data_IF_472067631355
#
_entry.id   IF_472067631355
#
_cell.length_a   1.000
_cell.length_b   1.000
_cell.length_c   1.000
_cell.angle_alpha   90.00
_cell.angle_beta   90.00
_cell.angle_gamma   90.00
#
_symmetry.space_group_name_H-M   'P 1'
#
loop_
_entity.id
_entity.type
_entity.pdbx_description
1 polymer ?
#
# COMPACT_ATOMS: atom_id res chain seq x y z
N UNK A 1 41.62 -8.59 -36.96
CA UNK A 1 40.77 -9.55 -36.27
C UNK A 1 41.39 -10.12 -35.29
N UNK A 2 42.47 -10.31 -34.44
CA UNK A 2 43.14 -11.05 -33.59
C UNK A 2 43.08 -9.59 -32.36
N UNK A 3 43.29 -8.67 -33.10
CA UNK A 3 43.55 -7.37 -32.25
C UNK A 3 41.94 -6.72 -31.34
N UNK A 4 41.08 -6.83 -32.69
CA UNK A 4 39.56 -6.48 -32.57
C UNK A 4 39.13 -7.48 -31.34
N UNK A 5 39.19 -8.59 -30.95
CA UNK A 5 39.31 -9.55 -30.74
C UNK A 5 39.27 -9.72 -28.93
N UNK A 6 40.75 -9.23 -28.92
CA UNK A 6 41.55 -8.60 -27.53
C UNK A 6 41.07 -7.30 -26.86
N UNK A 7 40.93 -6.22 -27.89
CA UNK A 7 40.07 -5.14 -26.97
C UNK A 7 38.40 -5.16 -26.82
N UNK A 8 37.80 -5.99 -27.31
CA UNK A 8 36.73 -6.45 -26.85
C UNK A 8 36.52 -7.59 -25.42
N UNK A 9 37.55 -8.21 -25.28
CA UNK A 9 37.80 -8.98 -23.98
C UNK A 9 38.03 -8.50 -23.30
N UNK A 10 39.28 -7.04 -23.23
CA UNK A 10 39.94 -6.00 -22.10
C UNK A 10 38.47 -5.04 -21.77
N UNK A 11 37.92 -4.44 -22.72
CA UNK A 11 36.25 -3.72 -22.38
C UNK A 11 34.97 -4.85 -21.60
N UNK A 12 35.44 -5.88 -21.92
CA UNK A 12 33.95 -6.75 -21.19
C UNK A 12 34.82 -6.91 -20.21
N UNK A 13 36.36 -7.15 -19.48
CA UNK A 13 36.98 -7.00 -18.12
C UNK A 13 36.72 -6.04 -17.53
N UNK A 14 36.80 -4.97 -18.19
CA UNK A 14 36.64 -3.28 -17.36
C UNK A 14 35.36 -3.19 -16.80
N UNK A 15 34.22 -3.57 -18.00
CA UNK A 15 32.69 -3.31 -17.08
C UNK A 15 32.52 -4.23 -16.48
N UNK A 16 33.21 -5.45 -16.43
CA UNK A 16 32.97 -6.41 -15.13
C UNK A 16 33.63 -5.78 -14.06
N UNK A 17 34.69 -5.43 -13.59
CA UNK A 17 35.56 -4.95 -12.54
C UNK A 17 34.86 -3.63 -12.00
N UNK A 18 33.98 -2.57 -13.11
CA UNK A 18 33.31 -1.70 -12.61
C UNK A 18 31.78 -2.24 -12.23
N UNK A 19 31.60 -3.54 -12.61
CA UNK A 19 30.18 -4.08 -11.81
C UNK A 19 30.58 -4.31 -10.46
N UNK A 20 31.79 -5.19 -10.70
CA UNK A 20 31.97 -5.46 -9.18
C UNK A 20 32.49 -4.41 -8.18
N UNK A 21 32.63 -3.42 -8.40
CA UNK A 21 33.06 -2.26 -7.48
C UNK A 21 31.92 -1.99 -7.40
N UNK A 22 30.84 -1.42 -7.93
CA UNK A 22 29.73 -1.04 -7.34
C UNK A 22 29.32 -1.96 -6.93
N UNK A 23 28.98 -3.09 -7.00
CA UNK A 23 28.51 -4.32 -5.78
C UNK A 23 29.24 -4.27 -4.60
N UNK A 24 30.35 -3.64 -4.44
CA UNK A 24 31.31 -3.84 -3.64
C UNK A 24 30.84 -2.66 -2.32
N UNK A 25 30.86 -1.58 -3.41
CA UNK A 25 30.24 -0.12 -2.56
C UNK A 25 28.95 0.19 -1.92
N UNK A 26 28.00 -1.11 -2.68
CA UNK A 26 26.25 -0.67 -2.45
C UNK A 26 26.81 -1.61 -1.17
N UNK A 27 27.49 -2.84 -0.79
CA UNK A 27 27.26 -3.78 0.12
C UNK A 27 27.96 -3.49 1.24
N UNK A 28 29.21 -2.27 0.84
CA UNK A 28 29.69 -1.42 2.60
C UNK A 28 28.31 -0.13 3.07
N UNK A 29 27.72 0.36 1.86
CA UNK A 29 26.85 1.24 2.07
C UNK A 29 25.59 0.58 2.70
N UNK A 30 25.10 -0.22 2.56
CA UNK A 30 24.36 -1.15 3.45
C UNK A 30 25.00 -1.58 4.68
N UNK A 31 25.58 -2.25 4.66
CA UNK A 31 26.69 -2.70 6.27
C UNK A 31 26.51 -1.61 7.04
N UNK A 32 26.54 -0.34 6.39
CA UNK A 32 26.74 1.28 7.26
C UNK A 32 25.30 1.42 7.92
N UNK A 33 24.49 1.51 6.50
CA UNK A 33 22.55 1.74 7.53
C UNK A 33 22.43 0.72 8.28
N UNK A 34 22.80 -0.24 8.10
CA UNK A 34 22.41 -1.96 9.40
C UNK A 34 22.86 -1.23 10.41
N UNK A 35 24.54 -0.86 10.45
CA UNK A 35 25.15 -0.64 11.53
C UNK A 35 24.71 0.83 12.32
N UNK A 36 23.77 1.77 11.38
CA UNK A 36 23.40 3.06 12.38
C UNK A 36 22.09 2.66 12.88
N UNK A 37 21.29 1.83 12.08
CA UNK A 37 20.19 1.37 12.67
C UNK A 37 20.45 0.42 13.61
N UNK A 38 21.00 -0.39 14.16
CA UNK A 38 21.45 -1.38 15.08
C UNK A 38 21.75 -0.46 16.35
N UNK A 39 22.95 0.78 16.33
CA UNK A 39 23.22 1.80 17.06
C UNK A 39 21.86 2.29 17.54
N UNK A 40 20.81 2.70 16.92
CA UNK A 40 20.03 3.68 17.43
C UNK A 40 18.81 2.43 18.03
N UNK A 41 18.68 1.39 18.02
CA UNK A 41 17.66 0.77 18.53
C UNK A 41 18.23 0.47 19.60
N UNK A 42 19.82 0.14 19.92
CA UNK A 42 20.69 0.33 21.08
C UNK A 42 20.17 1.27 21.60
N UNK A 43 20.44 2.33 21.58
CA UNK A 43 20.24 3.75 22.42
C UNK A 43 19.20 3.59 22.57
N UNK A 44 17.69 3.44 22.16
CA UNK A 44 16.47 3.56 22.69
C UNK A 44 16.10 2.04 23.55
N UNK A 45 16.70 1.28 23.60
CA UNK A 45 16.31 0.24 24.62
C UNK A 45 17.20 0.88 25.80
N UNK A 46 18.31 1.09 25.96
CA UNK A 46 19.10 1.87 26.87
C UNK A 46 18.66 3.01 27.49
N UNK A 47 17.61 3.79 26.77
CA UNK A 47 16.55 4.81 27.62
C UNK A 47 14.92 4.10 27.75
N UNK A 48 15.05 3.08 27.24
CA UNK A 48 14.07 2.22 27.85
C UNK A 48 13.82 1.73 29.61
N UNK A 49 15.26 1.02 29.40
CA UNK A 49 16.18 0.52 30.48
C UNK A 49 16.21 1.82 31.35
N UNK A 50 16.69 2.54 31.50
CA UNK A 50 16.80 3.92 32.19
C UNK A 50 15.72 4.52 33.00
N UNK A 51 14.56 3.90 32.68
CA UNK A 51 13.11 4.03 33.36
C UNK A 51 13.04 3.13 33.96
N UNK A 52 13.18 3.11 35.39
CA UNK A 52 12.77 1.98 36.17
C UNK A 52 11.53 2.48 37.12
N UNK A 53 9.98 2.51 36.55
CA UNK A 53 9.07 2.08 37.72
C UNK A 53 7.93 3.38 38.03
N UNK A 54 6.82 3.74 37.00
CA UNK A 54 5.62 4.33 37.30
C UNK A 54 4.64 3.80 37.53
N UNK A 55 4.52 2.49 36.45
CA UNK A 55 3.47 1.74 36.58
C UNK A 55 2.74 0.79 37.05
N UNK A 56 3.55 0.84 38.32
CA UNK A 56 3.53 -0.21 39.55
C UNK A 56 3.15 0.63 40.68
N UNK A 57 2.40 1.79 40.90
CA UNK A 57 2.25 2.10 42.12
C UNK A 57 -0.05 3.02 41.66
N UNK A 58 -0.30 2.13 40.85
CA UNK A 58 -2.00 2.39 40.80
C UNK A 58 -2.82 1.15 41.52
N UNK A 59 -2.34 0.60 41.94
CA UNK A 59 -3.16 -0.88 42.55
C UNK A 59 -3.20 -1.77 43.50
N UNK A 60 -3.21 -1.40 44.90
CA UNK A 60 -3.55 -2.17 46.10
C UNK A 60 -3.96 -0.98 47.51
N UNK A 61 -5.35 -1.37 47.03
CA UNK A 61 -5.93 -1.47 48.55
C UNK A 61 -5.93 -0.25 49.62
N UNK A 62 -6.17 1.04 49.98
CA UNK A 62 -7.87 1.10 50.77
C UNK A 62 -8.00 -0.33 51.58
N UNK A 63 -7.36 0.22 52.59
CA UNK A 63 -8.19 0.01 54.78
C UNK A 63 -7.33 0.90 55.83
N UNK A 64 -8.08 1.48 56.45
CA UNK A 64 -7.52 2.04 57.91
C UNK A 64 -6.79 3.24 57.75
N UNK A 65 -7.69 4.38 58.17
CA UNK A 65 -8.48 5.30 59.49
C UNK A 65 -7.37 6.09 60.00
N UNK A 66 -8.00 7.26 60.45
CA UNK A 66 -7.61 8.19 61.23
C UNK A 66 -6.97 9.39 60.75
N UNK A 67 -7.32 10.45 60.16
CA UNK A 67 -7.61 11.78 60.62
C UNK A 67 -6.85 12.15 62.09
N UNK A 68 -6.55 13.37 62.88
CA UNK A 68 -6.70 14.16 62.74
C UNK A 68 -5.60 15.46 62.64
N UNK A 69 -6.70 17.08 61.98
CA UNK A 69 -5.66 18.52 61.61
C UNK A 69 -4.77 19.12 62.06
N UNK A 70 -4.13 19.65 60.98
CA UNK A 70 -4.23 21.27 61.26
C UNK A 70 -4.04 21.96 60.07
N UNK A 71 -4.70 23.31 59.76
CA UNK A 71 -4.45 24.47 59.55
C UNK A 71 -3.01 24.70 58.66
N UNK A 72 -3.40 25.25 57.39
CA UNK A 72 -3.69 27.24 56.99
C UNK A 72 -3.78 27.65 55.82
N UNK A 73 -4.44 27.72 55.33
CA UNK A 73 -5.44 29.11 54.63
C UNK A 73 -4.12 29.65 53.77
N UNK A 74 -4.78 29.54 51.91
CA UNK A 74 -5.24 30.74 51.79
C UNK A 74 -5.47 30.36 49.87
N UNK A 75 -6.93 31.01 49.62
CA UNK A 75 -7.50 31.09 48.51
C UNK A 75 -8.66 32.46 48.88
N UNK A 76 -8.82 33.64 48.16
CA UNK A 76 -9.99 34.16 47.62
C UNK A 76 -10.16 33.62 46.07
N UNK A 77 -11.72 32.95 45.91
CA UNK A 77 -12.82 33.40 45.52
C UNK A 77 -13.29 34.37 44.21
N UNK A 78 -13.97 34.28 43.20
CA UNK A 78 -15.37 33.25 43.50
C UNK A 78 -15.77 32.91 41.85
N UNK A 79 -17.03 32.47 41.91
CA UNK A 79 -18.20 32.21 41.62
C UNK A 79 -18.57 32.60 40.09
N UNK A 80 -19.90 32.44 39.62
CA UNK A 80 -20.31 30.99 39.39
C UNK A 80 -21.51 30.89 37.77
N UNK A 81 -21.88 29.84 37.89
CA UNK A 81 -23.07 30.12 37.36
C UNK A 81 -23.49 29.10 36.12
N UNK A 82 -23.16 27.59 35.61
CA UNK A 82 -24.39 26.85 35.43
C UNK A 82 -24.92 26.95 34.43
N UNK A 83 -25.12 26.16 33.51
CA UNK A 83 -26.33 25.70 32.83
C UNK A 83 -26.07 24.45 31.94
N UNK A 84 -26.93 23.68 32.05
CA UNK A 84 -27.23 22.81 30.73
C UNK A 84 -27.46 22.63 29.68
N UNK A 85 -27.03 21.10 29.11
CA UNK A 85 -27.48 21.18 28.17
C UNK A 85 -26.70 20.13 26.86
N UNK A 86 -27.30 19.12 26.64
CA UNK A 86 -27.43 18.48 25.82
C UNK A 86 -27.07 18.75 24.00
N UNK A 87 -25.85 18.13 23.21
CA UNK A 87 -25.73 18.41 22.07
C UNK A 87 -25.89 17.01 20.82
N UNK A 88 -26.59 16.22 20.75
CA UNK A 88 -26.85 15.39 19.28
C UNK A 88 -27.00 16.14 17.91
N UNK A 89 -25.47 15.39 17.23
CA UNK A 89 -26.27 15.64 16.05
C UNK A 89 -26.03 16.93 15.34
N UNK A 90 -24.91 17.72 14.31
CA UNK A 90 -25.02 17.29 12.69
C UNK A 90 -24.03 18.56 12.33
N UNK A 91 -23.45 18.14 11.37
CA UNK A 91 -22.88 17.99 10.47
C UNK A 91 -22.59 19.46 9.63
N UNK A 92 -21.57 19.78 8.57
CA UNK A 92 -21.55 20.76 7.65
C UNK A 92 -20.18 21.60 8.62
N UNK A 93 -19.14 22.23 7.68
CA UNK A 93 -18.90 22.65 6.53
C UNK A 93 -17.18 22.55 6.08
N UNK A 94 -17.12 21.82 4.94
CA UNK A 94 -15.82 22.75 4.57
C UNK A 94 -15.25 24.10 4.61
N UNK A 95 -13.96 24.05 4.17
CA UNK A 95 -13.41 25.40 3.65
C UNK A 95 -12.65 26.58 4.64
N UNK A 96 -11.28 26.13 3.81
CA UNK A 96 -11.03 27.81 3.77
C UNK A 96 -9.84 28.40 5.30
N UNK A 97 -8.61 27.81 5.39
CA UNK A 97 -7.51 28.73 5.74
C UNK A 97 -6.33 28.21 5.30
N UNK A 98 -6.05 29.13 4.37
CA UNK A 98 -4.42 29.82 4.71
C UNK A 98 -4.01 30.28 2.95
N UNK A 99 -4.68 31.61 3.03
CA UNK A 99 -4.07 32.86 2.32
C UNK A 99 -2.70 33.28 3.06
N UNK A 100 -1.13 33.13 2.08
CA UNK A 100 -0.33 34.64 2.54
C UNK A 100 -0.03 35.04 1.38
N UNK A 101 0.52 35.96 1.31
CA UNK A 101 1.39 36.50 0.46
C UNK A 101 1.62 36.75 -1.41
N UNK A 102 0.77 37.66 -1.85
CA UNK A 102 1.57 38.62 -3.23
C UNK A 102 2.47 38.73 -2.92
N UNK A 103 3.11 38.99 -4.30
CA UNK A 103 4.13 39.57 -5.14
C UNK A 103 4.15 39.52 -6.51
N UNK A 104 3.65 40.76 -7.11
CA UNK A 104 3.92 41.16 -8.79
C UNK A 104 5.66 41.59 -8.99
N UNK A 105 6.11 41.71 -10.41
CA UNK A 105 6.40 41.89 -10.84
C UNK A 105 7.52 42.11 -12.25
N UNK A 106 7.05 42.23 -13.43
CA UNK A 106 7.66 42.45 -14.33
C UNK A 106 8.80 41.76 -15.10
N UNK A 107 8.67 41.79 -16.26
CA UNK A 107 9.92 41.83 -17.26
C UNK A 107 11.43 41.97 -17.30
N UNK A 108 12.38 41.23 -17.86
CA UNK A 108 13.10 42.32 -18.38
C UNK A 108 13.92 40.96 -19.31
N UNK A 109 13.86 41.46 -20.68
CA UNK A 109 15.13 40.87 -21.87
C UNK A 109 16.63 41.15 -21.12
N UNK A 110 17.28 40.08 -21.66
CA UNK A 110 18.59 40.79 -21.58
C UNK A 110 19.55 39.68 -22.90
N UNK A 111 19.97 39.92 -23.71
CA UNK A 111 21.20 39.54 -24.68
C UNK A 111 22.21 38.99 -23.89
N UNK A 112 22.85 37.92 -24.43
CA UNK A 112 24.12 38.02 -24.27
C UNK A 112 24.88 36.69 -25.55
N UNK A 113 25.61 37.23 -26.88
CA UNK A 113 25.81 35.99 -27.32
C UNK A 113 27.48 35.73 -26.58
N UNK A 114 27.51 34.86 -26.64
CA UNK A 114 28.92 33.83 -26.62
C UNK A 114 28.95 33.10 -27.17
N UNK A 115 29.53 32.31 -28.50
CA UNK A 115 29.65 30.85 -28.46
C UNK A 115 31.04 30.20 -27.88
N UNK A 116 30.33 28.81 -28.20
CA UNK A 116 32.13 27.95 -28.81
C UNK A 116 31.30 27.00 -28.82
N UNK A 117 31.62 26.72 -30.67
CA UNK A 117 31.56 25.39 -31.52
C UNK A 117 32.21 24.21 -30.93
N UNK A 118 31.05 23.35 -31.25
CA UNK A 118 31.71 21.51 -32.18
C UNK A 118 30.88 20.39 -31.12
N UNK A 119 30.66 19.39 -32.35
CA UNK A 119 30.90 19.62 -33.62
C UNK A 119 28.89 18.72 -34.11
N UNK A 120 28.71 18.91 -35.27
CA UNK A 120 27.88 18.36 -36.54
C UNK A 120 27.52 17.48 -36.23
N UNK A 121 26.98 16.38 -35.91
CA UNK A 121 26.34 14.96 -36.77
C UNK A 121 25.27 15.39 -38.02
N UNK A 122 25.31 15.16 -39.34
CA UNK A 122 24.97 15.53 -40.72
C UNK A 122 24.19 14.69 -40.70
N UNK A 123 22.64 14.54 -40.74
CA UNK A 123 21.94 13.62 -41.57
C UNK A 123 21.39 13.99 -43.12
N UNK A 124 22.00 13.54 -44.21
CA UNK A 124 22.11 13.79 -45.36
C UNK A 124 21.14 14.07 -46.15
N UNK A 125 20.73 15.57 -46.54
CA UNK A 125 19.75 15.96 -48.07
C UNK A 125 20.17 15.70 -48.90
N UNK A 126 19.40 15.01 -49.85
CA UNK A 126 18.89 14.63 -51.54
C UNK A 126 17.32 14.48 -51.77
N UNK A 127 16.85 15.11 -51.82
CA UNK A 127 16.88 16.37 -52.76
C UNK A 127 15.21 16.88 -53.19
N UNK A 128 15.01 18.11 -52.97
CA UNK A 128 14.27 18.84 -53.93
C UNK A 128 14.43 18.90 -55.26
N UNK A 129 14.33 17.96 -56.03
CA UNK A 129 14.03 18.32 -57.41
C UNK A 129 12.71 18.83 -57.88
N UNK A 130 12.95 20.51 -58.37
CA UNK A 130 12.46 21.15 -59.18
C UNK A 130 10.75 20.57 -59.94
N UNK A 131 9.73 21.32 -59.22
CA UNK A 131 8.29 21.34 -60.22
C UNK A 131 8.16 22.72 -59.83
N UNK A 132 9.11 23.53 -61.12
CA UNK A 132 8.24 24.93 -62.41
C UNK A 132 8.43 24.54 -63.53
N UNK A 133 6.84 23.93 -64.24
CA UNK A 133 6.60 24.00 -65.42
C UNK A 133 7.58 23.49 -66.68
N UNK A 134 6.73 22.57 -67.44
CA UNK A 134 6.68 22.84 -68.71
C UNK A 134 5.54 21.35 -69.07
N UNK A 135 4.24 21.93 -69.87
CA UNK A 135 4.06 21.14 -71.06
C UNK A 135 2.67 20.00 -70.35
N UNK A 136 1.95 20.13 -70.43
CA UNK A 136 0.43 19.49 -70.69
C UNK A 136 0.42 18.22 -71.25
N UNK A 137 0.32 17.28 -69.86
CA UNK A 137 0.24 15.82 -70.19
C UNK A 137 -1.01 15.23 -68.98
N UNK A 138 -2.15 14.98 -69.38
CA UNK A 138 -3.59 14.73 -68.84
C UNK A 138 -2.73 14.55 -67.55
N UNK A 139 -4.09 14.73 -66.22
CA UNK A 139 -3.90 14.04 -65.11
C UNK A 139 -4.93 13.10 -64.94
N UNK A 140 -3.93 11.39 -65.38
CA UNK A 140 -4.57 10.25 -64.65
C UNK A 140 -4.70 11.01 -62.88
N UNK A 141 -5.68 11.07 -62.40
CA UNK A 141 -6.24 11.06 -60.95
C UNK A 141 -5.08 11.43 -60.16
N UNK A 142 -4.80 12.90 -59.54
CA UNK A 142 -4.44 13.41 -58.63
C UNK A 142 -5.43 12.68 -57.33
N UNK A 143 -4.72 11.56 -56.74
CA UNK A 143 -5.50 10.70 -55.71
C UNK A 143 -5.68 11.43 -54.52
N UNK A 144 -6.76 11.90 -54.35
CA UNK A 144 -7.22 12.76 -52.69
C UNK A 144 -8.28 11.91 -52.43
N UNK A 145 -7.67 11.35 -50.69
CA UNK A 145 -7.30 10.63 -50.11
C UNK A 145 -9.08 11.27 -49.54
N UNK A 146 -10.20 10.70 -49.38
CA UNK A 146 -11.61 10.51 -48.74
C UNK A 146 -11.17 11.43 -47.35
N UNK A 147 -12.28 12.41 -47.43
CA UNK A 147 -12.20 12.98 -45.66
C UNK A 147 -11.83 12.23 -44.37
N UNK A 148 -10.70 12.22 -43.88
CA UNK A 148 -10.19 11.95 -43.04
C UNK A 148 -9.38 10.82 -43.01
N UNK A 149 -8.79 10.79 -44.14
CA UNK A 149 -7.72 9.59 -44.66
C UNK A 149 -6.47 10.97 -44.99
N UNK A 150 -5.41 10.38 -44.28
CA UNK A 150 -4.58 10.91 -44.74
C UNK A 150 -3.17 10.25 -45.51
N UNK A 151 -2.42 10.64 -46.80
CA UNK A 151 -1.67 9.68 -46.98
C UNK A 151 -0.55 9.79 -46.25
N UNK A 152 0.37 8.56 -45.58
CA UNK A 152 1.53 8.32 -45.27
C UNK A 152 2.29 7.10 -45.86
N UNK A 153 3.53 7.99 -45.71
CA UNK A 153 4.74 7.58 -45.98
C UNK A 153 5.15 6.02 -45.64
N UNK A 154 5.76 5.22 -46.50
CA UNK A 154 6.21 3.76 -46.31
C UNK A 154 6.59 3.59 -44.61
N UNK A 155 7.52 4.47 -44.35
CA UNK A 155 8.43 4.32 -42.78
C UNK A 155 7.62 5.17 -41.72
N UNK A 156 6.25 5.82 -42.26
CA UNK A 156 5.57 6.32 -41.07
C UNK A 156 4.31 5.39 -41.03
N UNK A 157 4.28 4.59 -41.90
CA UNK A 157 3.45 3.32 -41.65
C UNK A 157 3.89 2.41 -40.66
N UNK A 158 5.66 2.09 -41.68
CA UNK A 158 6.33 0.81 -40.49
C UNK A 158 6.42 1.21 -38.76
N UNK A 159 6.27 2.64 -39.13
CA UNK A 159 6.35 2.85 -37.28
C UNK A 159 5.48 2.79 -36.90
N UNK A 160 3.95 3.56 -37.49
CA UNK A 160 2.87 2.97 -36.49
C UNK A 160 2.49 1.79 -36.68
N UNK A 161 2.82 0.95 -37.13
CA UNK A 161 2.86 -0.73 -37.35
C UNK A 161 3.46 -1.28 -36.39
N UNK A 162 4.74 -0.89 -35.59
CA UNK A 162 5.46 -1.34 -34.92
C UNK A 162 4.86 -0.38 -33.64
N UNK A 163 4.81 0.18 -33.42
CA UNK A 163 3.71 0.94 -32.26
C UNK A 163 2.51 0.09 -32.06
N UNK A 164 1.83 -0.33 -32.91
CA UNK A 164 0.61 -1.28 -32.59
C UNK A 164 0.80 -2.01 -32.88
N UNK A 165 2.41 -2.90 -32.90
CA UNK A 165 2.45 -4.69 -32.35
C UNK A 165 3.06 -4.32 -31.15
N UNK A 166 3.70 -3.16 -30.34
CA UNK A 166 4.34 -2.82 -29.00
C UNK A 166 2.93 -3.04 -28.26
N UNK A 167 2.19 -1.82 -28.49
CA UNK A 167 0.64 -1.89 -27.96
C UNK A 167 -0.10 -3.18 -27.75
N UNK A 168 -0.08 -3.77 -28.69
CA UNK A 168 -0.60 -5.24 -28.76
C UNK A 168 -0.05 -6.15 -27.73
N UNK A 169 1.32 -6.33 -28.11
CA UNK A 169 1.90 -6.86 -26.57
C UNK A 169 2.09 -6.45 -25.22
N UNK A 170 1.60 -5.47 -25.55
CA UNK A 170 1.43 -4.87 -23.90
C UNK A 170 0.14 -4.95 -23.18
N UNK A 171 -0.99 -4.43 -24.19
CA UNK A 171 -2.38 -5.38 -24.27
C UNK A 171 -2.49 -6.71 -23.94
N UNK A 172 -1.73 -7.69 -23.76
CA UNK A 172 -1.39 -9.14 -24.10
C UNK A 172 -0.81 -9.45 -22.69
N UNK A 173 0.21 -8.45 -22.26
CA UNK A 173 0.61 -8.90 -21.02
C UNK A 173 0.01 -8.66 -19.80
N UNK A 174 -0.89 -7.13 -20.16
CA UNK A 174 -1.69 -6.95 -18.96
C UNK A 174 -2.86 -7.76 -18.85
N UNK A 175 -3.43 -8.07 -19.97
CA UNK A 175 -4.55 -9.15 -19.86
C UNK A 175 -4.11 -10.76 -19.19
N UNK A 176 -2.64 -10.71 -19.44
CA UNK A 176 -2.30 -12.43 -18.85
C UNK A 176 -2.24 -12.03 -17.51
N UNK A 177 -1.70 -10.83 -17.05
CA UNK A 177 -1.39 -10.24 -15.48
C UNK A 177 -2.47 -10.20 -14.86
N UNK A 178 -3.76 -9.97 -15.57
CA UNK A 178 -5.47 -9.78 -14.91
C UNK A 178 -5.78 -11.10 -14.92
N UNK A 179 -5.76 -11.94 -15.57
CA UNK A 179 -6.17 -13.20 -14.97
C UNK A 179 -5.42 -14.15 -14.21
N UNK A 180 -3.90 -13.68 -13.87
CA UNK A 180 -3.00 -14.26 -12.89
C UNK A 180 -3.84 -13.79 -11.78
N UNK A 181 -4.11 -12.61 -11.38
CA UNK A 181 -4.24 -11.37 -9.87
C UNK A 181 -6.03 -12.11 -9.87
N UNK A 182 -6.64 -12.28 -10.85
CA UNK A 182 -7.67 -13.01 -10.41
C UNK A 182 -7.75 -14.56 -10.43
N UNK A 183 -7.09 -15.20 -10.85
CA UNK A 183 -6.48 -16.57 -10.44
C UNK A 183 -6.24 -16.40 -8.94
N UNK A 184 -5.49 -15.70 -8.48
CA UNK A 184 -4.81 -15.83 -7.08
C UNK A 184 -5.68 -14.87 -6.16
N UNK A 185 -6.72 -14.18 -6.49
CA UNK A 185 -7.96 -14.02 -5.34
C UNK A 185 -8.76 -14.68 -4.99
N UNK A 186 -9.16 -15.56 -6.28
CA UNK A 186 -9.93 -16.89 -6.38
C UNK A 186 -9.41 -17.82 -5.26
N UNK A 187 -8.35 -18.12 -5.43
CA UNK A 187 -6.86 -18.93 -4.80
C UNK A 187 -7.25 -18.41 -3.08
N UNK A 188 -7.15 -17.21 -3.11
CA UNK A 188 -6.75 -17.06 -1.50
C UNK A 188 -8.53 -16.60 -0.54
N UNK A 189 -9.81 -16.84 -2.14
CA UNK A 189 -10.66 -16.28 -1.41
C UNK A 189 -11.40 -17.41 -0.96
N UNK A 190 -11.17 -18.83 -1.78
CA UNK A 190 -11.20 -20.25 -1.48
C UNK A 190 -10.67 -21.07 -0.42
N UNK A 191 -9.34 -20.31 -0.45
CA UNK A 191 -8.72 -20.64 1.22
C UNK A 191 -9.50 -19.91 2.14
N UNK A 192 -9.29 -18.49 2.82
CA UNK A 192 -10.04 -18.24 3.35
C UNK A 192 -11.37 -18.71 4.17
N UNK A 193 -12.03 -18.81 2.96
CA UNK A 193 -13.52 -19.91 3.50
C UNK A 193 -13.44 -20.72 3.69
N UNK A 194 -12.35 -21.70 3.07
CA UNK A 194 -12.20 -22.73 4.16
C UNK A 194 -11.72 -22.95 5.74
N UNK A 195 -11.11 -21.85 5.82
CA UNK A 195 -10.43 -21.90 7.18
C UNK A 195 -11.60 -21.36 8.03
N UNK A 196 -12.16 -19.81 7.67
CA UNK A 196 -13.93 -19.59 8.23
C UNK A 196 -14.75 -20.61 8.48
N UNK A 197 -14.80 -21.48 7.16
CA UNK A 197 -16.30 -22.97 7.35
C UNK A 197 -15.13 -23.82 8.96
N UNK A 198 -14.29 -24.16 9.06
CA UNK A 198 -13.28 -25.46 9.71
C UNK A 198 -13.71 -24.10 11.04
N UNK A 199 -12.71 -22.70 11.44
CA UNK A 199 -13.57 -22.32 12.53
C UNK A 199 -14.78 -22.08 12.81
N UNK A 200 -15.75 -22.35 12.31
CA UNK A 200 -17.23 -21.83 12.29
C UNK A 200 -17.83 -23.30 12.85
N UNK A 201 -17.12 -24.52 12.52
CA UNK A 201 -17.45 -25.73 12.76
C UNK A 201 -16.86 -26.04 14.13
N UNK A 202 -15.87 -25.24 14.42
CA UNK A 202 -15.22 -25.49 15.88
C UNK A 202 -15.92 -25.11 16.83
N UNK A 203 -16.03 -23.99 16.76
CA UNK A 203 -17.09 -22.64 17.30
C UNK A 203 -18.34 -23.61 18.02
N UNK A 204 -18.75 -24.03 17.00
CA UNK A 204 -20.42 -24.77 17.18
C UNK A 204 -20.46 -26.17 17.55
N UNK A 205 -18.84 -26.93 17.60
CA UNK A 205 -18.60 -27.82 18.10
C UNK A 205 -18.57 -27.55 19.76
N UNK A 206 -17.91 -26.30 19.86
CA UNK A 206 -17.92 -25.70 21.12
C UNK A 206 -18.70 -25.20 22.59
N UNK A 207 -19.40 -24.42 21.05
CA UNK A 207 -20.97 -24.18 21.81
C UNK A 207 -21.75 -25.44 22.05
N UNK A 208 -21.65 -26.57 22.07
CA UNK A 208 -22.50 -27.89 21.67
C UNK A 208 -21.97 -28.35 23.46
N UNK A 209 -20.54 -28.43 23.47
CA UNK A 209 -20.16 -29.25 24.71
C UNK A 209 -20.55 -28.36 25.84
N UNK A 210 -20.20 -26.75 25.78
CA UNK A 210 -20.82 -26.43 27.01
C UNK A 210 -22.13 -26.18 27.30
N UNK A 211 -23.02 -26.19 26.66
CA UNK A 211 -24.21 -26.72 26.46
C UNK A 211 -24.73 -27.96 27.63
N UNK A 212 -23.83 -29.20 26.80
CA UNK A 212 -23.95 -30.55 27.70
C UNK A 212 -23.78 -30.38 28.61
N UNK A 213 -22.28 -29.81 29.39
CA UNK A 213 -21.61 -29.29 30.38
C UNK A 213 -22.58 -28.68 31.23
N UNK A 214 -23.50 -27.29 30.54
CA UNK A 214 -24.22 -26.96 31.65
C UNK A 214 -25.95 -27.59 32.38
N UNK A 215 -25.77 -28.62 31.06
CA UNK A 215 -27.07 -29.54 31.37
C UNK A 215 -26.49 -30.79 32.36
N UNK A 216 -25.61 -31.19 32.24
CA UNK A 216 -24.45 -32.11 33.24
C UNK A 216 -24.68 -31.80 34.95
N UNK A 217 -24.05 -30.41 34.96
CA UNK A 217 -24.08 -29.24 35.96
C UNK A 217 -25.02 -29.19 36.66
N UNK A 218 -26.58 -29.12 35.70
CA UNK A 218 -27.81 -28.41 37.12
C UNK A 218 -28.44 -29.90 36.86
N UNK A 219 -27.89 -30.74 36.22
CA UNK A 219 -28.09 -32.61 36.76
C UNK A 219 -27.40 -32.85 38.25
N UNK A 220 -26.47 -32.53 38.07
CA UNK A 220 -25.74 -32.61 38.97
C UNK A 220 -26.05 -32.08 39.90
N UNK A 221 -26.21 -30.42 40.00
CA UNK A 221 -26.23 -30.12 41.32
C UNK A 221 -27.89 -30.70 41.86
N UNK A 222 -29.32 -31.13 41.34
CA UNK A 222 -30.05 -31.23 41.19
C UNK A 222 -29.96 -32.75 42.19
N UNK A 223 -29.29 -33.56 42.11
CA UNK A 223 -28.52 -34.87 42.04
C UNK A 223 -28.24 -34.64 44.09
N UNK A 224 -27.60 -33.66 44.15
CA UNK A 224 -26.92 -33.15 45.38
C UNK A 224 -28.19 -32.59 46.06
N UNK A 225 -28.67 -32.00 45.64
CA UNK A 225 -30.22 -31.04 46.58
C UNK A 225 -30.90 -32.54 46.68
N UNK A 226 -31.61 -33.13 46.16
CA UNK A 226 -32.17 -34.39 46.77
C UNK A 226 -31.44 -34.93 47.71
N UNK A 227 -30.21 -35.48 47.44
CA UNK A 227 -28.99 -36.48 48.81
C UNK A 227 -29.17 -35.58 49.58
N UNK A 228 -29.34 -34.35 49.77
CA UNK A 228 -29.15 -33.23 50.68
C UNK A 228 -30.31 -33.35 51.93
N UNK A 229 -31.56 -33.31 50.70
CA UNK A 229 -32.59 -33.09 51.24
C UNK A 229 -33.08 -34.68 52.01
N UNK A 230 -32.82 -35.76 51.73
CA UNK A 230 -32.32 -37.39 51.83
C UNK A 230 -31.89 -37.59 53.19
N UNK A 231 -30.73 -36.93 53.70
CA UNK A 231 -29.79 -36.78 54.50
C UNK A 231 -30.15 -36.10 55.41
N UNK A 232 -31.26 -34.55 55.56
CA UNK A 232 -31.94 -33.98 56.84
C UNK A 232 -32.62 -34.88 56.87
N UNK A 233 -33.94 -35.45 56.35
CA UNK A 233 -34.69 -36.61 56.71
C UNK A 233 -34.16 -37.14 57.20
N UNK A 234 -33.02 -38.16 56.88
CA UNK A 234 -32.60 -39.53 57.98
C UNK A 234 -32.14 -38.44 59.35
N UNK A 235 -31.39 -37.95 59.46
CA UNK A 235 -30.93 -36.99 60.48
C UNK A 235 -32.23 -36.75 61.45
N UNK A 236 -33.38 -35.67 61.21
CA UNK A 236 -34.29 -36.20 61.98
C UNK A 236 -35.13 -37.54 62.41
N UNK A 237 -35.47 -38.36 61.79
CA UNK A 237 -35.76 -39.23 61.89
C UNK A 237 -34.54 -40.38 62.93
N UNK A 238 -33.76 -39.97 63.18
CA UNK A 238 -32.63 -40.80 63.92
C UNK A 238 -32.45 -39.62 65.21
N UNK A 239 -32.85 -38.75 64.94
CA UNK A 239 -32.98 -37.22 66.44
C UNK A 239 -34.48 -37.73 67.06
N UNK A 240 -35.26 -37.97 66.59
CA UNK A 240 -36.52 -38.86 67.08
C UNK A 240 -36.65 -39.73 67.48
N UNK A 241 -35.80 -40.52 66.92
CA UNK A 241 -35.49 -42.38 67.10
C UNK A 241 -34.60 -42.23 68.37
N UNK A 242 -33.52 -41.45 68.77
CA UNK A 242 -32.70 -40.73 69.85
C UNK A 242 -33.67 -40.25 70.86
N UNK A 243 -34.25 -39.28 71.29
CA UNK A 243 -35.27 -39.20 71.51
C UNK A 243 -36.21 -39.89 72.30
N UNK A 244 -36.90 -41.02 71.58
CA UNK A 244 -37.57 -42.35 72.11
C UNK A 244 -36.56 -43.13 73.07
N UNK A 245 -35.49 -43.25 72.62
CA UNK A 245 -34.77 -44.42 73.15
C UNK A 245 -34.31 -43.80 74.49
N UNK A 246 -33.75 -42.59 74.42
CA UNK A 246 -33.42 -42.15 76.24
C UNK A 246 -34.84 -41.60 76.89
N UNK A 247 -36.11 -42.19 76.38
CA UNK A 247 -37.32 -41.98 77.18
C UNK A 247 -37.78 -43.62 78.08
N UNK A 248 -37.12 -44.49 77.21
CA UNK A 248 -37.47 -45.84 77.86
C UNK A 248 -36.44 -46.85 77.25
N UNK A 249 -35.41 -47.42 78.51
CA UNK A 249 -35.53 -49.13 78.57
C UNK A 249 -34.94 -48.93 80.08
N UNK A 250 -35.55 -49.64 81.16
CA UNK A 250 -35.07 -50.41 82.06
C UNK A 250 -34.96 -51.81 81.96
N UNK A 251 -34.02 -52.39 82.53
CA UNK A 251 -34.38 -53.70 82.71
C UNK A 251 -33.92 -54.91 82.22
N UNK A 252 -32.45 -55.93 82.11
CA UNK A 252 -31.79 -56.27 82.97
C UNK A 252 -30.75 -57.47 83.06
N UNK A 253 -29.86 -57.96 83.81
CA UNK A 253 -29.48 -59.06 83.54
C UNK A 253 -27.90 -59.07 82.29
N UNK A 254 -27.17 -59.23 82.68
CA UNK A 254 -25.92 -60.41 83.49
C UNK A 254 -25.56 -61.39 82.33
N UNK A 255 -24.41 -61.80 81.80
CA UNK A 255 -24.22 -63.00 82.23
C UNK A 255 -22.39 -62.79 82.02
N UNK A 256 -21.67 -62.86 82.82
CA UNK A 256 -19.98 -62.31 82.16
C UNK A 256 -19.66 -64.23 81.71
N UNK A 257 -19.85 -64.67 80.31
CA UNK A 257 -18.93 -65.59 79.69
C UNK A 257 -18.37 -64.60 78.16
N UNK A 258 -19.02 -63.77 78.10
CA UNK A 258 -18.87 -63.13 76.51
C UNK A 258 -17.43 -63.02 76.18
N UNK A 259 -16.42 -62.67 76.54
CA UNK A 259 -15.03 -61.90 76.78
C UNK A 259 -14.07 -62.32 75.79
N UNK A 260 -13.90 -63.50 75.77
CA UNK A 260 -13.21 -64.40 74.87
C UNK A 260 -13.34 -64.15 73.43
N UNK A 261 -14.93 -64.18 73.29
CA UNK A 261 -15.27 -64.38 71.96
C UNK A 261 -15.84 -63.34 71.26
N UNK A 262 -15.95 -62.08 72.66
CA UNK A 262 -15.96 -60.82 72.19
C UNK A 262 -14.30 -60.26 71.87
N UNK A 263 -13.66 -60.64 72.12
CA UNK A 263 -12.18 -60.15 72.09
C UNK A 263 -11.54 -60.53 70.93
N UNK A 264 -12.07 -62.20 69.67
CA UNK A 264 -11.63 -62.46 68.63
C UNK A 264 -12.58 -61.85 67.70
N UNK A 265 -13.90 -61.38 67.93
CA UNK A 265 -14.40 -61.05 66.96
C UNK A 265 -14.12 -59.07 67.14
N UNK A 266 -13.50 -58.54 68.26
CA UNK A 266 -13.30 -57.16 68.12
C UNK A 266 -12.22 -57.21 67.20
N UNK A 267 -11.49 -57.59 67.70
CA UNK A 267 -9.79 -58.56 66.68
C UNK A 267 -10.16 -58.18 64.87
N UNK A 268 -10.97 -59.08 64.68
CA UNK A 268 -11.54 -59.37 63.26
C UNK A 268 -12.42 -58.19 62.83
N UNK A 269 -12.72 -57.44 63.50
CA UNK A 269 -13.49 -55.89 63.69
C UNK A 269 -12.69 -55.33 63.29
N UNK A 270 -11.17 -55.00 64.16
CA UNK A 270 -10.18 -54.23 63.59
C UNK A 270 -9.30 -54.53 62.37
N UNK A 271 -9.64 -56.08 61.95
CA UNK A 271 -8.68 -56.17 60.84
C UNK A 271 -9.72 -56.12 59.88
N UNK A 272 -10.74 -56.53 59.38
CA UNK A 272 -11.79 -55.37 58.56
C UNK A 272 -11.64 -53.86 58.58
N UNK A 273 -11.46 -53.24 59.37
CA UNK A 273 -11.75 -51.82 58.97
C UNK A 273 -10.38 -51.52 58.54
N UNK A 274 -9.12 -52.07 58.78
CA UNK A 274 -7.87 -52.11 58.29
C UNK A 274 -7.97 -52.53 57.07
N UNK A 275 -8.43 -53.61 56.66
CA UNK A 275 -8.90 -53.86 54.97
C UNK A 275 -9.78 -52.95 54.44
N UNK A 276 -10.67 -52.52 55.00
CA UNK A 276 -11.35 -51.52 53.99
C UNK A 276 -10.33 -50.19 53.58
N UNK A 277 -9.81 -49.86 54.87
CA UNK A 277 -9.10 -48.76 54.88
C UNK A 277 -8.07 -48.63 53.90
N UNK A 278 -7.34 -49.91 53.81
CA UNK A 278 -6.37 -50.23 52.40
C UNK A 278 -6.97 -50.27 51.34
N UNK A 279 -7.78 -50.63 51.14
CA UNK A 279 -8.87 -50.51 49.77
C UNK A 279 -9.51 -49.20 49.41
N UNK A 280 -9.43 -48.14 50.52
CA UNK A 280 -9.61 -46.94 49.98
C UNK A 280 -8.88 -46.34 49.70
N UNK A 281 -7.13 -46.74 50.90
CA UNK A 281 -6.21 -45.70 50.16
C UNK A 281 -5.77 -46.57 49.01
N UNK A 282 -5.86 -47.27 48.45
CA UNK A 282 -5.85 -47.96 46.92
C UNK A 282 -6.51 -47.17 46.34
N UNK A 283 -7.48 -47.21 46.31
CA UNK A 283 -8.58 -46.36 44.95
C UNK A 283 -8.46 -44.92 45.37
N UNK A 284 -7.89 -44.26 46.88
CA UNK A 284 -7.67 -43.05 46.32
C UNK A 284 -5.83 -42.76 45.26
N UNK A 285 -4.95 -43.86 45.89
CA UNK A 285 -4.05 -43.67 44.57
C UNK A 285 -4.21 -43.80 43.38
N UNK A 286 -5.08 -44.96 43.20
CA UNK A 286 -5.43 -45.46 41.53
C UNK A 286 -5.83 -43.89 40.94
N UNK A 287 -7.01 -43.65 41.56
CA UNK A 287 -7.54 -42.06 40.77
C UNK A 287 -7.13 -40.70 41.30
N UNK A 288 -5.65 -40.65 41.74
CA UNK A 288 -4.67 -39.83 41.99
C UNK A 288 -3.61 -39.94 41.11
N UNK A 289 -3.72 -41.20 40.26
CA UNK A 289 -2.61 -41.87 39.29
C UNK A 289 -3.13 -41.39 38.11
N UNK A 290 -4.75 -41.70 37.71
CA UNK A 290 -5.40 -41.16 36.53
C UNK A 290 -5.63 -39.21 36.40
N UNK A 291 -5.59 -39.00 37.51
CA UNK A 291 -5.70 -37.75 37.47
C UNK A 291 -3.82 -36.76 37.08
N UNK A 292 -2.85 -37.40 37.35
CA UNK A 292 -1.66 -37.39 36.96
C UNK A 292 -1.43 -37.32 35.75
N UNK A 293 -2.13 -38.58 35.23
CA UNK A 293 -2.09 -38.76 33.34
C UNK A 293 -2.60 -37.84 32.35
N UNK A 294 -3.79 -37.25 33.08
CA UNK A 294 -4.91 -36.31 32.72
C UNK A 294 -4.28 -34.73 32.27
N UNK A 295 -3.23 -34.96 34.03
CA UNK A 295 -2.59 -33.57 33.58
C UNK A 295 -1.32 -33.48 33.38
N UNK A 296 -0.58 -34.36 32.98
CA UNK A 296 0.20 -34.63 31.72
C UNK A 296 -0.32 -34.15 30.62
N UNK A 297 -1.21 -34.82 29.99
CA UNK A 297 -1.60 -35.01 28.45
C UNK A 297 -2.24 -33.32 28.34
N UNK A 298 -2.78 -32.81 29.20
CA UNK A 298 -3.20 -31.74 29.33
C UNK A 298 -1.74 -30.38 29.55
N UNK A 299 -1.27 -30.93 30.04
CA UNK A 299 0.38 -29.87 29.88
C UNK A 299 0.61 -29.95 28.25
N UNK A 300 0.76 -31.17 27.46
CA UNK A 300 1.28 -31.62 26.63
C UNK A 300 0.15 -30.52 25.88
N UNK A 301 -1.01 -30.53 25.71
CA UNK A 301 -1.65 -29.74 25.20
C UNK A 301 -1.60 -28.12 25.19
N UNK A 302 -1.49 -27.65 26.34
CA UNK A 302 -1.06 -26.61 26.36
C UNK A 302 -0.08 -26.29 25.55
N UNK A 303 1.25 -26.84 26.04
CA UNK A 303 2.55 -26.51 25.20
C UNK A 303 2.28 -26.40 23.77
N UNK A 304 1.67 -27.40 23.40
CA UNK A 304 1.18 -27.38 21.93
C UNK A 304 0.36 -26.15 21.07
N UNK A 305 -0.69 -25.93 22.07
CA UNK A 305 -1.35 -24.49 21.63
C UNK A 305 -0.62 -23.49 21.99
N UNK A 306 0.41 -23.36 23.06
CA UNK A 306 1.28 -22.52 23.05
C UNK A 306 2.59 -22.55 21.56
N UNK A 307 2.76 -23.60 21.35
CA UNK A 307 3.42 -23.55 20.12
C UNK A 307 3.16 -22.55 18.59
N UNK A 308 1.45 -23.35 18.80
CA UNK A 308 0.98 -22.89 17.58
C UNK A 308 0.39 -21.25 17.66
N UNK A 309 0.15 -20.79 18.61
CA UNK A 309 0.14 -19.40 19.17
C UNK A 309 1.60 -18.19 18.73
N UNK A 310 2.22 -19.30 19.16
CA UNK A 310 3.78 -18.20 18.80
C UNK A 310 3.94 -18.87 17.13
N UNK A 311 3.78 -19.57 17.11
CA UNK A 311 4.08 -19.49 15.14
C UNK A 311 2.99 -18.44 14.66
N UNK A 312 1.93 -18.62 14.72
CA UNK A 312 0.93 -18.00 14.30
C UNK A 312 1.29 -16.30 14.83
N UNK A 313 2.28 -15.70 15.56
CA UNK A 313 2.61 -14.59 16.15
C UNK A 313 3.58 -14.53 15.05
N UNK A 314 4.62 -15.39 14.54
CA UNK A 314 5.42 -15.07 13.91
C UNK A 314 5.41 -15.14 12.57
N UNK A 315 4.26 -15.77 12.11
CA UNK A 315 3.82 -15.06 10.68
C UNK A 315 3.42 -14.03 10.27
N UNK A 316 2.39 -13.76 11.54
CA UNK A 316 1.51 -12.55 11.31
C UNK A 316 2.92 -11.40 11.45
N UNK A 317 3.97 -11.16 11.86
CA UNK A 317 5.53 -10.22 11.59
C UNK A 317 5.67 -10.16 10.65
N UNK A 318 6.05 -11.41 10.04
CA UNK A 318 6.11 -11.53 8.45
C UNK A 318 5.76 -11.29 7.53
N UNK A 319 4.49 -11.50 7.55
CA UNK A 319 3.07 -10.99 6.63
C UNK A 319 3.21 -9.03 6.93
N UNK A 320 3.53 -8.59 8.41
CA UNK A 320 3.38 -7.55 8.33
C UNK A 320 4.74 -6.68 7.62
N UNK A 321 6.14 -7.33 7.94
CA UNK A 321 7.26 -6.90 7.25
C UNK A 321 7.17 -6.98 5.65
N UNK A 322 6.32 -7.63 5.11
CA UNK A 322 5.76 -7.68 3.96
C UNK A 322 4.90 -6.75 3.61
N UNK A 323 3.98 -6.56 4.16
CA UNK A 323 3.23 -5.41 3.73
C UNK A 323 3.83 -3.41 3.63
N UNK A 324 4.99 -3.92 4.89
CA UNK A 324 5.45 -1.97 4.97
C UNK A 324 6.69 -2.37 3.66
N UNK A 325 7.06 -3.35 2.79
CA UNK A 325 8.28 -4.03 2.38
C UNK A 325 6.98 -3.23 0.78
N UNK A 326 6.28 -3.51 0.94
CA UNK A 326 5.36 -3.60 -0.27
C UNK A 326 4.44 -1.94 -0.32
N UNK A 327 4.66 -1.30 0.92
CA UNK A 327 4.15 0.20 0.77
C UNK A 327 5.36 0.86 0.47
N UNK A 328 6.35 0.69 0.71
CA UNK A 328 7.36 1.46 0.72
C UNK A 328 8.09 1.45 -1.12
N UNK A 329 7.72 0.29 -1.64
CA UNK A 329 7.78 -0.32 -3.26
C UNK A 329 6.50 0.80 -3.58
N UNK A 330 5.17 0.87 -3.47
CA UNK A 330 4.43 1.31 -3.61
C UNK A 330 4.88 2.94 -3.89
N UNK A 331 5.59 3.54 -3.17
CA UNK A 331 5.58 4.61 -2.61
C UNK A 331 6.65 5.33 -4.25
N UNK A 332 7.70 4.17 -3.82
CA UNK A 332 8.56 4.70 -5.35
C UNK A 332 8.27 4.33 -6.48
N UNK A 333 7.14 3.15 -6.72
CA UNK A 333 6.70 3.35 -8.11
C UNK A 333 5.86 4.48 -8.13
N UNK A 334 5.36 5.02 -7.27
CA UNK A 334 4.51 6.92 -7.45
C UNK A 334 4.89 7.68 -7.51
N UNK A 335 6.42 7.65 -6.76
CA UNK A 335 7.42 8.65 -7.01
C UNK A 335 8.05 9.08 -8.47
N UNK A 336 8.44 7.29 -8.96
CA UNK A 336 8.82 7.37 -10.25
C UNK A 336 7.56 7.68 -11.41
N UNK A 337 6.93 7.50 -11.27
CA UNK A 337 5.42 7.93 -12.18
C UNK A 337 5.07 8.86 -12.06
N UNK A 338 5.31 10.01 -11.46
CA UNK A 338 5.22 11.37 -10.96
C UNK A 338 6.40 11.97 -11.26
N UNK A 339 7.42 11.73 -11.49
CA UNK A 339 8.44 12.24 -12.52
C UNK A 339 8.36 12.11 -13.93
N UNK A 340 8.48 10.71 -14.29
CA UNK A 340 8.20 10.90 -15.57
C UNK A 340 6.49 11.66 -16.19
N UNK A 341 5.77 11.64 -15.31
CA UNK A 341 4.62 12.13 -15.78
C UNK A 341 5.46 13.70 -15.91
N UNK A 342 6.21 14.27 -15.34
CA UNK A 342 7.15 16.01 -15.19
C UNK A 342 7.28 16.07 -16.58
N UNK A 343 8.05 14.83 -16.51
CA UNK A 343 9.13 14.74 -17.80
C UNK A 343 8.67 14.52 -18.98
N UNK A 344 7.63 13.87 -18.92
CA UNK A 344 6.17 13.69 -20.42
C UNK A 344 5.78 15.43 -20.91
N UNK A 345 5.40 15.86 -19.70
CA UNK A 345 4.77 17.52 -19.84
C UNK A 345 5.85 18.17 -20.48
N UNK A 346 6.98 18.12 -19.71
CA UNK A 346 8.17 18.96 -20.08
C UNK A 346 8.99 18.84 -21.78
N UNK A 347 8.51 17.54 -22.10
CA UNK A 347 9.21 17.18 -23.83
C UNK A 347 7.91 17.54 -24.75
N UNK A 348 6.55 17.57 -24.11
CA UNK A 348 5.16 18.52 -24.88
C UNK A 348 5.24 19.37 -24.82
N UNK A 349 5.79 19.99 -23.71
CA UNK A 349 6.10 21.69 -23.93
C UNK A 349 6.64 22.03 -25.00
N UNK A 350 8.41 21.52 -25.39
CA UNK A 350 9.00 21.61 -25.96
C UNK A 350 9.20 21.58 -27.55
N UNK A 351 8.22 20.10 -27.58
CA UNK A 351 7.50 19.61 -29.12
C UNK A 351 6.67 21.03 -29.56
N UNK A 352 5.65 21.67 -28.61
CA UNK A 352 5.19 22.87 -29.15
C UNK A 352 5.77 23.57 -29.51
N UNK A 353 7.29 24.54 -28.49
CA UNK A 353 7.91 25.15 -28.92
C UNK A 353 8.95 24.85 -30.47
N UNK A 354 8.87 24.00 -30.56
CA UNK A 354 9.32 23.81 -31.67
C UNK A 354 8.72 23.57 -32.78
N UNK A 355 7.69 23.09 -32.87
CA UNK A 355 6.86 23.18 -33.94
C UNK A 355 6.17 24.59 -34.10
N UNK A 356 5.89 25.64 -33.40
CA UNK A 356 5.96 27.00 -33.50
C UNK A 356 7.33 27.76 -34.20
N UNK A 357 8.38 27.39 -33.67
CA UNK A 357 9.78 28.06 -34.52
C UNK A 357 9.53 26.98 -35.87
N UNK A 358 9.13 25.99 -36.53
CA UNK A 358 8.90 25.73 -37.94
C UNK A 358 7.94 26.51 -38.50
N UNK A 359 6.91 26.77 -38.00
CA UNK A 359 5.98 27.31 -37.96
C UNK A 359 6.38 29.07 -38.56
N UNK A 360 7.04 29.47 -37.64
CA UNK A 360 7.99 30.46 -38.08
C UNK A 360 9.04 30.94 -39.13
N UNK A 361 9.37 29.82 -39.74
CA UNK A 361 10.63 29.85 -40.09
C UNK A 361 9.91 29.69 -41.99
N UNK A 362 9.07 28.55 -41.38
CA UNK A 362 8.28 28.65 -43.44
C UNK A 362 7.60 29.74 -43.44
N UNK A 363 7.41 30.06 -42.45
CA UNK A 363 6.53 31.80 -43.17
C UNK A 363 7.77 32.76 -43.39
N UNK A 364 8.50 32.67 -42.62
CA UNK A 364 10.10 33.63 -43.35
C UNK A 364 10.32 33.05 -44.62
N UNK A 365 10.24 31.66 -44.64
CA UNK A 365 11.18 31.03 -45.91
C UNK A 365 9.52 31.44 -47.42
N UNK A 366 8.40 31.41 -46.96
CA UNK A 366 6.94 31.61 -47.98
C UNK A 366 7.49 33.32 -48.29
N UNK A 367 7.73 34.51 -47.32
CA UNK A 367 8.02 35.55 -47.78
C UNK A 367 9.16 36.41 -48.37
N UNK A 368 10.44 35.58 -48.05
CA UNK A 368 11.59 35.31 -49.01
C UNK A 368 11.49 35.05 -50.47
N UNK A 369 10.57 33.36 -50.92
CA UNK A 369 10.38 33.41 -51.74
C UNK A 369 9.54 34.20 -52.60
N UNK A 370 8.21 34.80 -52.01
CA UNK A 370 7.62 35.97 -52.56
C UNK A 370 8.12 37.14 -53.48
N UNK A 371 9.08 37.88 -51.97
CA UNK A 371 10.05 38.91 -52.22
C UNK A 371 10.96 38.41 -53.63
N UNK A 372 11.51 37.24 -53.85
CA UNK A 372 12.26 36.79 -54.86
C UNK A 372 11.43 36.93 -56.44
N UNK A 373 10.57 36.11 -56.07
CA UNK A 373 9.38 35.99 -57.38
C UNK A 373 8.87 37.70 -57.89
N UNK A 374 8.69 38.53 -56.86
CA UNK A 374 8.55 40.18 -57.11
C UNK A 374 10.07 40.64 -58.00
N UNK A 375 10.94 40.36 -57.33
CA UNK A 375 12.20 41.14 -57.99
C UNK A 375 12.09 40.31 -59.08
N UNK A 376 12.47 38.81 -59.87
CA UNK A 376 12.24 38.36 -61.18
C UNK A 376 11.48 39.18 -61.84
N UNK A 377 9.98 39.12 -61.68
CA UNK A 377 9.16 40.09 -62.14
C UNK A 377 9.27 41.24 -62.58
N UNK A 378 9.99 41.90 -62.00
CA UNK A 378 9.96 43.39 -62.11
C UNK A 378 11.57 43.61 -62.64
N UNK A 379 12.73 43.03 -62.75
CA UNK A 379 13.19 42.58 -63.39
C UNK A 379 13.22 42.25 -64.63
N UNK A 380 12.34 41.46 -65.05
CA UNK A 380 12.23 40.52 -66.50
C UNK A 380 11.29 41.97 -67.15
N UNK A 381 10.32 43.00 -66.28
CA UNK A 381 9.72 43.80 -66.77
C UNK A 381 10.34 45.18 -67.09
N UNK A 382 10.80 45.72 -66.47
CA UNK A 382 12.39 46.64 -66.46
C UNK A 382 13.31 46.10 -67.98
N UNK A 383 13.52 44.35 -67.95
CA UNK A 383 14.20 44.25 -69.32
C UNK A 383 13.17 44.50 -70.43
N UNK A 384 11.79 44.12 -70.55
CA UNK A 384 11.01 44.67 -71.89
C UNK A 384 11.06 45.92 -71.66
N UNK A 385 10.51 46.52 -70.79
CA UNK A 385 10.73 48.57 -70.71
C UNK A 385 11.52 48.79 -71.56
N UNK A 386 12.90 48.39 -71.00
CA UNK A 386 14.62 48.73 -71.91
C UNK A 386 14.51 48.54 -73.03
N UNK A 387 14.15 47.36 -73.63
CA UNK A 387 14.05 46.85 -75.23
C UNK A 387 13.21 47.68 -75.61
N UNK A 388 12.22 48.02 -75.30
CA UNK A 388 11.16 48.91 -75.56
C UNK A 388 11.48 50.12 -76.38
N UNK A 389 12.18 50.69 -75.19
CA UNK A 389 12.99 52.32 -75.41
C UNK A 389 13.80 51.93 -76.14
N UNK A 390 14.74 50.85 -76.53
CA UNK A 390 15.60 50.40 -77.13
C UNK A 390 15.28 50.68 -78.74
N UNK A 391 14.16 50.33 -79.42
CA UNK A 391 13.36 49.85 -80.64
C UNK A 391 12.43 51.62 -80.91
N UNK A 392 12.65 52.31 -79.77
CA UNK A 392 11.63 53.29 -80.42
C UNK A 392 12.08 54.72 -81.10
N UNK A 393 11.40 55.10 -81.92
CA UNK A 393 12.09 55.40 -83.40
C UNK A 393 11.81 57.12 -82.87
N UNK A 394 10.91 57.22 -82.10
CA UNK A 394 10.71 58.96 -81.57
C UNK A 394 10.90 59.01 -80.13
N UNK A 395 11.33 60.52 -79.19
CA UNK A 395 11.39 60.93 -78.50
C UNK A 395 9.89 60.79 -77.84
N UNK A 396 8.65 61.00 -78.14
CA UNK A 396 7.34 60.79 -77.63
C UNK A 396 7.29 59.57 -77.32
N UNK A 397 7.33 58.58 -77.93
CA UNK A 397 6.97 57.21 -77.86
C UNK A 397 7.91 56.35 -76.73
N UNK A 398 9.27 57.00 -76.75
CA UNK A 398 9.85 56.80 -75.25
C UNK A 398 8.96 57.30 -73.90
N UNK A 399 8.17 58.65 -73.63
CA UNK A 399 7.79 59.14 -72.72
C UNK A 399 6.22 58.17 -72.88
N UNK A 400 5.97 57.96 -73.56
CA UNK A 400 4.50 57.23 -72.99
C UNK A 400 4.97 55.60 -73.08
N UNK A 401 5.73 55.00 -73.51
CA UNK A 401 6.86 53.76 -72.86
C UNK A 401 6.47 53.95 -70.98
N UNK A 402 7.42 55.21 -70.70
CA UNK A 402 7.92 55.36 -69.27
C UNK A 402 6.61 56.03 -68.41
N UNK A 403 5.40 56.57 -69.19
CA UNK A 403 3.94 56.77 -68.50
C UNK A 403 3.11 55.99 -67.91
N UNK A 404 3.25 54.57 -69.29
CA UNK A 404 2.38 53.69 -68.92
C UNK A 404 2.76 52.49 -67.55
N UNK A 405 3.75 53.25 -67.23
CA UNK A 405 3.93 52.34 -65.52
C UNK A 405 3.71 53.28 -64.34
N UNK A 406 3.62 54.39 -64.76
CA UNK A 406 3.28 55.81 -63.51
C UNK A 406 1.40 55.77 -63.06
N UNK A 407 0.98 54.69 -63.85
CA UNK A 407 -0.92 54.99 -63.88
C UNK A 407 -1.61 53.75 -63.18
N UNK A 408 -1.04 52.64 -63.12
CA UNK A 408 -1.92 51.65 -62.34
C UNK A 408 -1.55 50.85 -61.08
N UNK A 409 -0.88 51.01 -59.83
CA UNK A 409 -0.57 51.15 -59.08
C UNK A 409 -1.59 52.01 -57.93
N UNK A 410 -2.79 51.51 -58.51
CA UNK A 410 -4.19 52.12 -57.45
C UNK A 410 -4.17 51.07 -56.84
N UNK A 411 -2.98 50.79 -55.19
CA UNK A 411 -3.80 49.90 -54.59
C UNK A 411 -5.31 50.05 -54.01
N UNK A 412 -6.01 48.88 -53.85
CA UNK A 412 -7.52 48.81 -53.27
C UNK A 412 -7.40 48.45 -51.61
N UNK A 413 -7.84 49.72 -51.17
CA UNK A 413 -8.05 49.60 -49.41
C UNK A 413 -8.29 48.24 -48.90
N UNK A 414 -7.36 48.11 -47.90
CA UNK A 414 -7.05 47.04 -46.92
C UNK A 414 -8.92 47.16 -46.01
N UNK A 415 -9.31 46.79 -46.36
CA UNK A 415 -10.74 46.32 -45.52
C UNK A 415 -10.41 45.46 -44.12
N UNK A 416 -11.01 45.68 -42.98
CA UNK A 416 -10.52 44.77 -41.76
C UNK A 416 -11.28 43.80 -41.86
N UNK A 417 -10.28 42.99 -41.07
CA UNK A 417 -11.04 42.03 -40.22
C UNK A 417 -9.72 40.97 -39.41
#
# INVERSE_FOLDING_TARGET
WQGVATICELSKQEELAELQKQCDEEIQSLQEALRETAAQYEARIAVLQSHPVEWRRGSAHSLVSVQPSAETLNRPQGHTADIDGAAEAASLSSESYFALRSCDSASLSSFSLDTPSMPRKRHSQEDTDSLVSTGTLVPEAIYLPPAGHRLVTHSDWDALNAQLSELRGEVSRLQAEKEELERELDTQTNHTHKQVTTLQCQVKSSEGLLQDLQKSFSQSQNAMQSRLAELSLSQRKMCNELSRLKGEEVEDEVEDSSSLFAAALQGAHCEERLRIEIVNLREQLDTRAEENVQLTSLKVETERIQAQKDQAQAELAACRSELDALRVALSHVQGTSRTLSKEKEALHQQCLELRSQVISLRSQVDTSQTVQRDFVQLSQSLQVKLELIRQAESLDQVKEILEEGAGDDRFPPADAS
#
